data_IF_054642141682
#
_entry.id   IF_054642141682
#
_cell.length_a   1.000
_cell.length_b   1.000
_cell.length_c   1.000
_cell.angle_alpha   90.00
_cell.angle_beta   90.00
_cell.angle_gamma   90.00
#
_symmetry.space_group_name_H-M   'P 1'
#
loop_
_entity.id
_entity.type
_entity.pdbx_description
1 polymer ?
#
# COMPACT_ATOMS: atom_id res chain seq x y z
N UNK A 1 -24.51 42.47 36.54
CA UNK A 1 -25.75 42.16 35.49
C UNK A 1 -24.37 41.88 34.35
N UNK A 2 -24.17 40.82 33.78
CA UNK A 2 -24.63 39.74 33.02
C UNK A 2 -24.14 40.07 31.46
N UNK A 3 -23.40 39.41 31.01
CA UNK A 3 -22.99 38.48 29.83
C UNK A 3 -24.03 39.04 28.63
N UNK A 4 -22.99 38.98 27.58
CA UNK A 4 -22.65 38.65 25.98
C UNK A 4 -21.35 38.77 25.79
N UNK A 5 -21.27 37.48 25.59
CA UNK A 5 -21.51 35.99 24.43
C UNK A 5 -21.88 36.27 23.16
N UNK A 6 -21.08 35.09 22.43
CA UNK A 6 -20.80 34.83 21.29
C UNK A 6 -20.29 35.97 19.87
N UNK A 7 -19.81 35.72 19.05
CA UNK A 7 -19.40 34.01 18.09
C UNK A 7 -18.07 34.43 17.60
N UNK A 8 -17.56 33.70 17.01
CA UNK A 8 -17.32 32.26 16.26
C UNK A 8 -16.04 31.79 16.75
N UNK A 9 -16.13 31.08 17.06
CA UNK A 9 -14.26 29.58 16.98
C UNK A 9 -15.03 28.35 16.13
N UNK A 10 -14.34 28.51 15.17
CA UNK A 10 -14.47 27.06 14.51
C UNK A 10 -13.03 26.72 14.14
N UNK A 11 -12.87 25.79 15.27
CA UNK A 11 -12.04 24.80 15.54
C UNK A 11 -12.00 23.61 15.16
N UNK A 12 -11.55 23.05 14.13
CA UNK A 12 -11.84 21.61 13.25
C UNK A 12 -11.51 21.00 14.54
N UNK A 13 -12.10 19.76 14.58
CA UNK A 13 -12.47 18.83 15.76
C UNK A 13 -12.10 17.53 14.47
N UNK A 14 -10.96 17.21 14.49
CA UNK A 14 -10.36 15.86 14.23
C UNK A 14 -10.30 15.36 14.73
N UNK A 15 -10.96 14.06 15.30
CA UNK A 15 -10.93 13.03 16.34
C UNK A 15 -11.54 11.89 16.11
N UNK A 16 -11.38 10.96 15.71
CA UNK A 16 -11.64 9.45 15.78
C UNK A 16 -12.56 9.10 14.50
N UNK A 17 -12.12 8.38 13.43
CA UNK A 17 -12.63 6.89 13.57
C UNK A 17 -11.76 6.01 14.21
N UNK A 18 -11.41 5.61 15.03
CA UNK A 18 -11.18 4.49 15.90
C UNK A 18 -12.66 3.64 16.29
N UNK A 19 -13.10 2.83 15.98
CA UNK A 19 -14.20 2.08 15.98
C UNK A 19 -15.00 1.57 15.06
N UNK A 20 -15.59 0.41 14.66
CA UNK A 20 -15.12 -0.62 15.02
C UNK A 20 -15.08 -1.79 13.73
N UNK A 21 -13.82 -1.90 13.03
CA UNK A 21 -13.87 -3.11 12.55
C UNK A 21 -13.18 -4.04 14.03
N UNK A 22 -14.28 -4.92 14.03
CA UNK A 22 -14.33 -6.06 15.03
C UNK A 22 -12.97 -6.75 15.16
N UNK A 23 -12.10 -6.62 16.08
CA UNK A 23 -10.46 -7.58 15.91
C UNK A 23 -11.28 -8.75 15.96
N UNK A 24 -10.91 -9.03 14.41
CA UNK A 24 -10.30 -10.34 14.10
C UNK A 24 -8.97 -10.23 14.38
N UNK A 25 -8.32 -10.56 15.71
CA UNK A 25 -7.37 -10.97 16.34
C UNK A 25 -6.51 -12.63 14.83
N UNK A 26 -5.88 -11.96 14.06
CA UNK A 26 -5.24 -12.70 13.48
C UNK A 26 -4.06 -12.95 14.46
N UNK A 27 -4.19 -13.51 15.61
CA UNK A 27 -3.56 -14.46 16.87
C UNK A 27 -3.67 -15.43 16.62
N UNK A 28 -3.08 -16.58 15.02
CA UNK A 28 -2.55 -18.10 15.52
C UNK A 28 -1.59 -17.70 17.02
N UNK A 29 -0.94 -18.65 17.34
CA UNK A 29 -0.14 -19.01 18.42
C UNK A 29 0.99 -19.43 17.63
N UNK A 30 2.47 -18.66 17.81
CA UNK A 30 3.70 -18.46 17.53
C UNK A 30 3.87 -20.12 17.27
N UNK A 31 4.32 -20.71 16.01
CA UNK A 31 4.79 -21.68 16.06
C UNK A 31 5.90 -21.79 15.20
N UNK A 32 7.26 -21.52 15.82
CA UNK A 32 8.32 -22.40 15.18
C UNK A 32 9.01 -21.99 13.81
N UNK A 33 10.31 -22.11 13.69
CA UNK A 33 10.67 -21.05 12.19
C UNK A 33 10.12 -22.32 10.96
N UNK A 34 9.74 -21.83 10.51
CA UNK A 34 9.51 -22.77 9.01
C UNK A 34 10.96 -22.72 8.03
N UNK A 35 10.93 -23.70 7.67
CA UNK A 35 11.25 -23.83 6.36
C UNK A 35 10.97 -23.34 5.08
N UNK A 36 11.01 -24.11 3.64
CA UNK A 36 10.48 -22.81 2.69
C UNK A 36 8.85 -23.00 3.28
N UNK A 37 8.22 -21.48 2.92
CA UNK A 37 7.36 -21.03 3.43
C UNK A 37 6.11 -22.05 3.65
N UNK A 38 5.23 -21.73 4.33
CA UNK A 38 3.87 -22.21 4.73
C UNK A 38 3.01 -21.78 3.33
N UNK A 39 1.94 -22.61 3.00
CA UNK A 39 1.35 -21.64 1.65
C UNK A 39 0.15 -20.74 2.29
N UNK A 40 -0.08 -19.42 1.79
CA UNK A 40 -0.64 -18.48 2.21
C UNK A 40 -1.86 -18.64 3.02
N UNK A 41 -2.26 -18.27 4.41
CA UNK A 41 -3.38 -19.00 4.75
C UNK A 41 -4.53 -17.75 4.33
N UNK A 42 -5.48 -18.26 3.88
CA UNK A 42 -6.77 -17.47 3.36
C UNK A 42 -7.76 -17.22 4.25
N UNK A 43 -8.29 -16.14 4.91
CA UNK A 43 -9.95 -15.97 5.48
C UNK A 43 -10.39 -14.81 5.37
N UNK A 44 -11.92 -15.38 5.56
CA UNK A 44 -13.25 -14.03 5.09
C UNK A 44 -13.28 -13.63 6.49
N UNK A 45 -14.05 -13.00 6.84
CA UNK A 45 -14.66 -12.31 7.87
C UNK A 45 -15.58 -12.26 7.33
N UNK A 46 -17.18 -12.45 8.63
CA UNK A 46 -18.20 -12.25 8.46
C UNK A 46 -18.79 -10.65 8.13
N UNK A 47 -18.02 -9.64 8.01
CA UNK A 47 -18.17 -8.15 7.05
C UNK A 47 -17.61 -8.57 5.99
N UNK A 48 -17.27 -9.68 5.32
CA UNK A 48 -16.84 -9.86 4.14
C UNK A 48 -15.59 -9.19 3.80
N UNK A 49 -15.05 -8.96 4.99
CA UNK A 49 -13.32 -8.43 4.63
C UNK A 49 -12.43 -9.99 4.70
N UNK A 50 -11.93 -9.70 3.60
CA UNK A 50 -10.52 -10.28 3.38
C UNK A 50 -9.22 -10.86 3.93
N UNK A 51 -8.80 -11.72 4.95
CA UNK A 51 -7.09 -11.54 5.13
C UNK A 51 -6.49 -12.78 4.23
N UNK A 52 -5.17 -12.37 4.17
CA UNK A 52 -4.36 -13.02 3.11
C UNK A 52 -2.99 -12.98 4.34
N UNK A 53 -2.39 -13.98 4.72
CA UNK A 53 -1.69 -14.02 6.00
C UNK A 53 -0.38 -14.83 4.82
N UNK A 54 1.03 -14.43 4.73
CA UNK A 54 2.37 -15.08 4.65
C UNK A 54 2.90 -15.10 5.89
N UNK A 55 3.87 -15.91 5.73
CA UNK A 55 5.21 -15.66 7.19
C UNK A 55 5.90 -14.53 7.46
N UNK A 56 5.88 -13.79 6.15
CA UNK A 56 6.16 -12.24 6.14
C UNK A 56 5.38 -11.18 6.57
N UNK A 57 4.09 -11.16 5.44
CA UNK A 57 3.11 -10.32 5.65
C UNK A 57 1.73 -10.47 5.30
N UNK A 58 0.98 -9.84 6.37
CA UNK A 58 -0.43 -10.03 6.16
C UNK A 58 -0.75 -8.84 5.24
N UNK A 59 -1.99 -9.16 4.29
CA UNK A 59 -3.03 -8.16 3.51
C UNK A 59 -4.27 -8.25 4.00
N UNK A 60 -4.98 -7.26 4.22
CA UNK A 60 -6.91 -7.35 4.35
C UNK A 60 -7.13 -6.26 3.23
N UNK A 61 -8.34 -6.96 2.78
CA UNK A 61 -8.85 -5.95 2.04
C UNK A 61 -10.49 -6.01 1.81
N UNK A 62 -10.90 -4.59 2.36
CA UNK A 62 -12.74 -5.25 2.59
C UNK A 62 -13.09 -4.31 0.98
N UNK A 63 -14.71 -4.52 0.98
CA UNK A 63 -15.24 -3.99 -0.11
C UNK A 63 -15.50 -2.96 0.18
N UNK A 64 -15.87 -2.09 0.87
CA UNK A 64 -15.55 -0.59 0.62
C UNK A 64 -14.70 0.23 -0.27
N UNK A 65 -13.67 0.08 -0.46
CA UNK A 65 -12.52 1.05 -1.01
C UNK A 65 -11.47 0.06 -1.05
N UNK A 66 -10.70 0.12 -2.55
CA UNK A 66 -9.55 -0.67 -2.68
C UNK A 66 -8.55 -0.03 -1.79
N UNK A 67 -8.44 -1.35 -0.94
CA UNK A 67 -7.46 -0.72 0.29
C UNK A 67 -6.19 -2.21 0.11
N UNK A 68 -5.01 -1.84 0.77
CA UNK A 68 -4.03 -2.99 0.89
C UNK A 68 -3.22 -2.63 2.07
N UNK A 69 -3.89 -3.44 3.47
CA UNK A 69 -2.81 -3.12 4.56
C UNK A 69 -2.01 -4.31 4.36
N UNK A 70 -0.74 -3.76 5.20
CA UNK A 70 0.49 -4.74 4.84
C UNK A 70 1.27 -4.36 6.37
N UNK A 71 1.83 -5.81 7.31
CA UNK A 71 1.41 -5.98 8.40
C UNK A 71 2.70 -7.16 8.12
N UNK A 72 3.54 -6.92 9.14
CA UNK A 72 4.71 -7.79 9.55
C UNK A 72 5.15 -7.96 10.68
N UNK A 73 5.54 -9.36 11.28
CA UNK A 73 5.88 -9.91 12.81
C UNK A 73 7.47 -9.63 12.67
N UNK A 74 6.98 -9.42 13.82
CA UNK A 74 8.71 -8.68 14.75
C UNK A 74 9.67 -9.47 15.68
N UNK A 75 8.89 -9.87 16.48
CA UNK A 75 9.62 -9.90 17.68
C UNK A 75 8.37 -10.71 18.59
N UNK A 76 9.08 -11.82 19.90
CA UNK A 76 8.67 -11.96 20.91
C UNK A 76 7.37 -11.32 21.51
N UNK A 77 7.23 -10.11 21.43
CA UNK A 77 6.61 -9.21 21.78
C UNK A 77 5.31 -8.51 21.10
N UNK A 78 5.52 -8.61 19.47
CA UNK A 78 4.53 -8.80 18.72
C UNK A 78 4.60 -7.15 17.96
N UNK A 79 5.53 -6.99 17.05
CA UNK A 79 5.79 -6.37 15.78
C UNK A 79 4.70 -5.17 15.66
N UNK A 80 5.44 -4.13 14.98
CA UNK A 80 4.66 -3.05 15.10
C UNK A 80 4.02 -2.22 13.88
N UNK A 81 5.57 -2.56 12.71
CA UNK A 81 5.29 -1.33 10.98
C UNK A 81 4.13 -1.99 10.39
N UNK A 82 3.19 -0.93 10.16
CA UNK A 82 2.13 -1.49 9.49
C UNK A 82 1.87 -0.05 8.61
N UNK A 83 2.05 -0.41 7.42
CA UNK A 83 1.78 0.24 6.12
C UNK A 83 0.83 -0.07 5.37
N UNK A 84 -0.27 1.13 4.72
CA UNK A 84 -1.36 0.82 3.81
C UNK A 84 -1.32 1.70 2.66
N UNK A 85 -1.80 1.00 1.63
CA UNK A 85 -2.27 1.92 0.42
C UNK A 85 -3.58 2.03 -0.20
N UNK A 86 -3.58 3.01 0.03
CA UNK A 86 -5.51 3.29 -0.73
C UNK A 86 -5.76 3.73 -1.82
N UNK A 87 -6.50 3.26 -2.58
CA UNK A 87 -7.32 4.22 -3.88
C UNK A 87 -8.20 4.85 -3.69
N UNK A 88 -7.70 6.34 -3.83
CA UNK A 88 -8.59 7.07 -3.03
C UNK A 88 -9.49 7.92 -3.80
N UNK A 89 -9.16 8.24 -4.99
CA UNK A 89 -9.76 8.78 -6.33
C UNK A 89 -9.50 8.74 -7.72
N UNK A 90 -9.81 8.74 -8.42
CA UNK A 90 -9.77 9.20 -10.37
C UNK A 90 -10.01 10.38 -10.59
N UNK A 91 -8.99 10.85 -11.07
CA UNK A 91 -9.52 12.14 -11.91
C UNK A 91 -8.37 12.37 -13.22
N UNK A 92 -9.56 13.46 -14.12
CA UNK A 92 -9.03 14.37 -15.57
C UNK A 92 -8.25 15.32 -14.95
N UNK A 93 -7.55 15.46 -15.81
CA UNK A 93 -6.56 16.30 -15.72
C UNK A 93 -5.67 17.09 -16.92
N UNK A 94 -5.65 18.43 -17.41
CA UNK A 94 -5.21 18.88 -18.23
C UNK A 94 -3.15 19.62 -17.98
N UNK A 95 -2.58 18.63 -18.19
CA UNK A 95 -0.97 19.30 -17.97
C UNK A 95 -0.73 20.46 -18.86
N UNK A 96 -1.52 21.72 -17.46
CA UNK A 96 -1.12 23.29 -18.83
C UNK A 96 -0.05 23.77 -18.64
N UNK A 97 1.07 23.26 -18.10
CA UNK A 97 2.51 23.80 -17.12
C UNK A 97 3.79 22.36 -18.49
N UNK A 98 3.09 21.68 -18.92
CA UNK A 98 3.99 20.59 -19.77
C UNK A 98 4.94 19.63 -18.99
N UNK A 99 4.45 19.73 -17.49
CA UNK A 99 5.41 19.17 -16.79
C UNK A 99 5.38 17.23 -16.94
N UNK A 100 3.78 17.09 -16.82
CA UNK A 100 3.39 15.79 -17.22
C UNK A 100 2.99 15.34 -15.65
N UNK A 101 3.17 16.30 -14.65
CA UNK A 101 2.54 15.78 -13.91
C UNK A 101 1.19 16.56 -13.04
N UNK A 102 0.18 15.51 -12.22
CA UNK A 102 -0.94 16.35 -11.53
C UNK A 102 -0.58 17.21 -10.52
N UNK A 103 -1.91 18.25 -11.09
CA UNK A 103 -1.69 19.31 -9.89
C UNK A 103 -2.67 19.45 -9.74
N UNK A 104 -3.38 20.09 -8.34
CA UNK A 104 -4.69 20.28 -8.39
C UNK A 104 -5.67 21.45 -9.02
N UNK A 105 -5.34 22.34 -9.53
CA UNK A 105 -5.69 23.39 -10.30
C UNK A 105 -5.55 22.97 -11.94
N UNK A 106 -5.46 22.56 -12.30
CA UNK A 106 -5.19 21.22 -13.56
C UNK A 106 -6.47 20.25 -13.51
N UNK A 107 -7.21 20.10 -12.70
CA UNK A 107 -8.51 18.86 -12.75
C UNK A 107 -9.57 19.79 -13.37
N UNK A 108 -9.99 18.90 -14.67
CA UNK A 108 -11.33 19.21 -15.01
C UNK A 108 -12.08 18.17 -14.65
N UNK A 109 -12.14 17.12 -14.15
CA UNK A 109 -13.44 16.27 -13.61
C UNK A 109 -12.85 15.13 -12.89
N UNK A 110 -13.45 15.11 -11.66
CA UNK A 110 -12.53 13.92 -10.40
C UNK A 110 -14.05 12.91 -10.16
N UNK A 111 -13.67 12.05 -9.34
CA UNK A 111 -14.96 10.97 -8.26
C UNK A 111 -13.57 10.72 -7.33
N UNK A 112 -14.35 10.78 -6.23
CA UNK A 112 -13.65 9.36 -4.86
C UNK A 112 -14.07 8.36 -5.55
N UNK A 113 -12.89 7.26 -5.13
CA UNK A 113 -13.26 5.72 -5.57
C UNK A 113 -14.59 5.18 -4.29
N UNK A 114 -14.35 5.68 -3.43
CA UNK A 114 -15.51 5.31 -2.60
C UNK A 114 -17.14 5.58 -2.89
N UNK A 115 -17.00 6.41 -3.86
CA UNK A 115 -18.28 6.69 -4.55
C UNK A 115 -18.85 5.34 -5.62
N UNK A 116 -17.80 4.10 -5.53
CA UNK A 116 -18.36 3.34 -6.09
C UNK A 116 -18.69 1.73 -5.26
N UNK A 117 -19.10 1.28 -5.65
CA UNK A 117 -19.59 0.15 -5.69
C UNK A 117 -18.04 -1.14 -5.77
N UNK A 118 -17.83 -2.22 -4.92
CA UNK A 118 -16.35 -2.52 -5.25
C UNK A 118 -16.65 -4.16 -5.09
N UNK A 119 -16.37 -4.92 -6.04
CA UNK A 119 -16.71 -6.58 -5.72
C UNK A 119 -15.04 -6.96 -5.96
N UNK A 120 -14.99 -7.34 -4.27
CA UNK A 120 -14.02 -8.36 -4.02
C UNK A 120 -13.84 -9.55 -4.47
N UNK A 121 -12.59 -10.34 -5.05
CA UNK A 121 -12.49 -11.90 -5.54
C UNK A 121 -11.25 -12.13 -4.88
N UNK A 122 -11.00 -13.13 -4.52
CA UNK A 122 -9.84 -13.74 -4.31
C UNK A 122 -9.14 -15.06 -4.83
N UNK A 123 -8.39 -15.90 -4.64
CA UNK A 123 -7.87 -16.89 -5.04
C UNK A 123 -6.36 -17.58 -4.95
N UNK A 124 -5.98 -18.47 -5.54
CA UNK A 124 -4.21 -19.23 -5.36
C UNK A 124 -4.02 -19.41 -7.04
N UNK A 125 -3.04 -19.42 -7.40
CA UNK A 125 -2.55 -20.15 -8.57
C UNK A 125 -1.72 -21.66 -7.45
N UNK A 126 -1.70 -22.27 -8.44
CA UNK A 126 -1.01 -23.81 -8.03
C UNK A 126 -0.45 -24.49 -9.68
N UNK A 127 1.11 -23.94 -9.18
CA UNK A 127 1.69 -25.42 -10.64
C UNK A 127 2.53 -26.52 -9.42
N UNK A 128 2.02 -27.72 -10.32
CA UNK A 128 2.41 -28.97 -10.01
C UNK A 128 1.96 -29.43 -8.68
N UNK A 129 0.49 -28.90 -8.26
CA UNK A 129 0.13 -29.05 -6.58
C UNK A 129 0.35 -27.91 -5.72
N UNK A 130 1.89 -27.44 -6.10
CA UNK A 130 2.52 -26.44 -5.25
C UNK A 130 1.81 -24.76 -5.04
N UNK A 131 1.27 -24.28 -4.15
CA UNK A 131 0.86 -22.58 -4.60
C UNK A 131 1.95 -21.84 -4.53
N UNK A 132 1.68 -21.44 -5.59
CA UNK A 132 2.74 -20.37 -6.35
C UNK A 132 2.50 -18.77 -6.38
N UNK A 133 0.82 -18.20 -5.63
CA UNK A 133 0.77 -17.26 -5.81
C UNK A 133 -0.66 -17.07 -5.13
N UNK A 134 -0.89 -16.13 -3.75
CA UNK A 134 -1.90 -16.25 -3.80
C UNK A 134 -2.09 -14.33 -4.57
N UNK A 135 -3.78 -14.35 -4.66
CA UNK A 135 -4.05 -12.89 -5.17
C UNK A 135 -5.76 -12.79 -4.82
N UNK A 136 -5.47 -11.43 -4.96
CA UNK A 136 -6.85 -10.64 -4.89
C UNK A 136 -7.32 -9.63 -5.50
N UNK A 137 -8.73 -9.40 -5.72
CA UNK A 137 -9.47 -8.40 -7.23
C UNK A 137 -10.39 -7.67 -6.34
N UNK A 138 -10.12 -6.10 -6.60
CA UNK A 138 -10.92 -5.35 -7.00
C UNK A 138 -11.73 -5.03 -8.40
N UNK A 139 -12.99 -5.21 -8.45
CA UNK A 139 -13.55 -4.68 -9.49
C UNK A 139 -14.64 -3.39 -9.14
N UNK A 140 -14.47 -2.51 -9.85
CA UNK A 140 -15.50 -1.30 -9.94
C UNK A 140 -17.02 -1.94 -10.62
N UNK A 141 -18.04 -1.76 -9.58
CA UNK A 141 -19.40 -2.34 -10.42
C UNK A 141 -20.05 -1.06 -10.62
N UNK A 142 -21.14 -0.64 -9.96
CA UNK A 142 -22.15 0.40 -10.07
C UNK A 142 -21.49 1.67 -8.93
N UNK A 143 -22.61 2.63 -9.32
CA UNK A 143 -22.22 3.73 -8.44
C UNK A 143 -23.14 4.12 -7.28
N UNK A 144 -22.51 4.01 -6.03
CA UNK A 144 -23.09 3.26 -4.47
C UNK A 144 -24.67 4.33 -4.48
N UNK A 145 -25.41 4.10 -3.95
CA UNK A 145 -26.91 4.60 -3.81
C UNK A 145 -26.85 5.66 -2.62
N UNK A 146 -25.74 5.41 -1.72
CA UNK A 146 -25.69 5.45 -0.61
C UNK A 146 -24.01 6.02 -0.61
N UNK A 147 -23.43 7.65 -0.53
CA UNK A 147 -22.27 8.17 -0.02
C UNK A 147 -21.29 7.43 1.70
N UNK A 148 -20.45 7.02 1.49
CA UNK A 148 -19.45 6.73 2.28
C UNK A 148 -19.70 8.16 3.27
N UNK A 149 -19.51 8.24 4.51
CA UNK A 149 -19.76 9.79 5.25
C UNK A 149 -18.26 9.78 5.51
N UNK A 150 -17.39 9.41 4.71
CA UNK A 150 -16.14 9.94 5.67
C UNK A 150 -14.33 9.63 4.52
N UNK A 151 -15.05 9.63 3.50
CA UNK A 151 -13.79 9.51 2.31
C UNK A 151 -14.27 11.20 1.93
N UNK A 152 -13.71 11.75 2.47
CA UNK A 152 -13.54 13.70 2.13
C UNK A 152 -12.33 13.59 1.15
N UNK A 153 -12.87 13.61 -0.38
CA UNK A 153 -11.44 13.68 -1.12
C UNK A 153 -10.69 15.04 -0.56
N UNK A 154 -9.48 14.44 -0.62
CA UNK A 154 -8.61 16.12 -0.62
C UNK A 154 -9.29 17.29 -1.45
N UNK A 155 -9.51 19.04 -0.92
CA UNK A 155 -10.12 19.66 -1.14
C UNK A 155 -9.70 19.82 -2.61
N UNK A 156 -10.39 19.82 -3.73
CA UNK A 156 -9.63 19.30 -5.36
C UNK A 156 -11.02 20.91 -5.90
N UNK A 157 -10.23 21.19 -6.88
CA UNK A 157 -11.23 22.22 -7.83
C UNK A 157 -11.75 21.50 -8.98
N UNK A 158 -12.60 21.72 -9.35
CA UNK A 158 -12.92 21.10 -10.40
C UNK A 158 -14.77 20.84 -10.16
N UNK A 159 -15.82 20.46 -11.52
CA UNK A 159 -16.76 19.58 -10.83
C UNK A 159 -17.09 18.34 -10.79
N UNK A 160 -16.93 17.83 -9.49
CA UNK A 160 -17.42 16.27 -9.26
C UNK A 160 -18.35 15.59 -10.16
N UNK A 161 -17.78 14.40 -10.50
CA UNK A 161 -18.21 14.14 -12.00
C UNK A 161 -18.41 12.29 -11.45
N UNK A 162 -18.60 12.11 -10.26
CA UNK A 162 -18.99 10.77 -10.13
C UNK A 162 -20.28 9.92 -11.51
N UNK A 163 -21.65 10.42 -11.95
CA UNK A 163 -22.00 10.01 -12.98
C UNK A 163 -21.03 9.71 -14.26
N UNK A 164 -19.80 10.99 -14.17
CA UNK A 164 -19.44 10.79 -15.56
C UNK A 164 -18.23 10.40 -15.64
N UNK A 165 -17.90 9.08 -14.54
CA UNK A 165 -17.39 8.15 -14.43
C UNK A 165 -17.69 6.49 -14.46
N UNK A 166 -19.17 6.68 -14.51
CA UNK A 166 -20.24 5.59 -13.96
C UNK A 166 -19.68 4.34 -15.30
N UNK A 167 -19.21 4.58 -16.34
CA UNK A 167 -19.01 3.47 -17.12
C UNK A 167 -17.41 3.38 -17.44
N UNK A 168 -16.72 3.82 -16.35
CA UNK A 168 -15.03 3.59 -16.36
C UNK A 168 -14.91 2.12 -15.46
N UNK A 169 -14.55 1.33 -16.45
CA UNK A 169 -13.86 0.40 -15.91
C UNK A 169 -12.34 0.21 -15.04
N UNK A 170 -13.05 -0.12 -13.86
CA UNK A 170 -11.36 0.01 -13.24
C UNK A 170 -11.10 -1.58 -12.54
N UNK A 171 -10.10 -2.18 -12.76
CA UNK A 171 -9.72 -3.27 -11.72
C UNK A 171 -8.44 -3.19 -11.18
N UNK A 172 -8.18 -3.81 -9.65
CA UNK A 172 -7.17 -3.01 -9.11
C UNK A 172 -6.88 -5.06 -8.43
N UNK A 173 -5.99 -5.18 -8.69
CA UNK A 173 -5.36 -7.06 -8.48
C UNK A 173 -4.12 -6.91 -7.43
N UNK A 174 -4.10 -7.55 -6.26
CA UNK A 174 -3.32 -7.46 -5.78
C UNK A 174 -2.39 -9.04 -5.96
N UNK A 175 -1.32 -9.16 -6.14
CA UNK A 175 -0.77 -10.38 -6.03
C UNK A 175 0.67 -10.55 -4.99
N UNK A 176 0.72 -11.96 -4.59
CA UNK A 176 1.63 -12.12 -3.67
C UNK A 176 2.47 -13.27 -3.95
N UNK A 177 3.41 -13.38 -4.50
CA UNK A 177 4.18 -14.43 -5.37
C UNK A 177 5.19 -15.39 -3.94
N UNK A 178 5.29 -16.39 -3.86
CA UNK A 178 5.65 -17.43 -3.07
C UNK A 178 7.20 -17.08 -3.50
N UNK A 179 7.67 -17.10 -4.66
CA UNK A 179 8.79 -16.82 -4.84
C UNK A 179 9.16 -15.65 -5.99
N UNK A 180 10.33 -15.35 -5.99
CA UNK A 180 10.25 -14.10 -6.91
C UNK A 180 9.96 -14.24 -8.52
N UNK A 181 9.17 -13.00 -8.48
CA UNK A 181 8.52 -13.13 -9.96
C UNK A 181 9.09 -11.79 -10.94
N UNK A 182 9.65 -12.27 -12.17
CA UNK A 182 9.95 -11.39 -13.14
C UNK A 182 9.09 -10.88 -13.91
N UNK A 183 8.97 -9.55 -13.63
CA UNK A 183 7.68 -8.69 -14.29
C UNK A 183 8.58 -8.26 -15.53
N UNK A 184 7.81 -7.72 -16.51
CA UNK A 184 7.97 -7.72 -17.97
C UNK A 184 6.80 -6.21 -18.10
N UNK A 185 7.33 -5.20 -18.64
CA UNK A 185 6.32 -4.18 -19.23
C UNK A 185 6.45 -4.47 -21.11
N UNK A 186 5.52 -4.88 -21.61
CA UNK A 186 5.92 -5.52 -22.93
C UNK A 186 4.58 -4.62 -23.88
N UNK A 187 5.08 -4.43 -24.90
CA UNK A 187 3.78 -4.13 -26.38
C UNK A 187 4.46 -5.12 -27.33
N UNK A 188 3.63 -4.81 -28.73
CA UNK A 188 3.80 -5.15 -29.91
C UNK A 188 5.47 -5.03 -30.62
N UNK A 189 6.22 -3.65 -30.11
CA UNK A 189 7.41 -3.53 -30.17
C UNK A 189 8.20 -4.50 -29.56
N UNK A 190 7.67 -4.41 -28.49
CA UNK A 190 8.95 -5.71 -27.53
C UNK A 190 8.72 -5.57 -26.06
N UNK A 191 9.92 -5.83 -25.16
CA UNK A 191 10.56 -5.38 -23.74
C UNK A 191 10.83 -3.92 -23.81
N UNK A 192 10.31 -3.38 -22.65
CA UNK A 192 10.34 -1.89 -22.97
C UNK A 192 10.93 -1.67 -20.93
N UNK A 193 10.42 -2.90 -20.26
CA UNK A 193 10.94 -2.77 -18.61
C UNK A 193 10.84 -3.70 -18.25
N UNK A 194 11.83 -4.57 -17.42
CA UNK A 194 11.79 -5.74 -16.81
C UNK A 194 12.43 -5.38 -15.28
N UNK A 195 11.60 -5.72 -14.27
CA UNK A 195 11.87 -5.61 -12.88
C UNK A 195 11.45 -6.93 -12.45
N UNK A 196 12.20 -7.24 -10.67
CA UNK A 196 11.59 -8.11 -9.80
C UNK A 196 10.76 -7.76 -8.71
N UNK A 197 10.11 -8.53 -9.02
CA UNK A 197 8.92 -8.29 -7.12
C UNK A 197 9.09 -9.69 -6.54
N UNK A 198 9.94 -9.42 -5.25
CA UNK A 198 10.31 -10.05 -3.95
C UNK A 198 9.17 -11.19 -3.69
N UNK A 199 9.41 -12.23 -3.36
CA UNK A 199 8.67 -13.34 -3.18
C UNK A 199 8.23 -13.69 -1.75
N UNK A 200 7.02 -13.38 -1.36
CA UNK A 200 6.73 -13.92 0.25
C UNK A 200 6.33 -12.10 0.86
N UNK A 201 7.42 -11.09 0.37
CA UNK A 201 7.42 -9.68 1.08
C UNK A 201 7.15 -8.55 0.48
N UNK A 202 6.85 -8.49 -0.63
CA UNK A 202 6.05 -7.95 -2.31
C UNK A 202 4.81 -7.94 -2.43
N UNK A 203 3.56 -7.19 -2.44
CA UNK A 203 2.63 -6.89 -3.10
C UNK A 203 2.65 -6.32 -4.33
N UNK A 204 2.61 -7.07 -5.60
CA UNK A 204 2.35 -6.30 -6.42
C UNK A 204 1.23 -6.04 -7.04
N UNK A 205 0.58 -5.44 -7.65
CA UNK A 205 -0.64 -4.36 -7.83
C UNK A 205 -0.82 -3.99 -9.36
N UNK A 206 -1.61 -4.55 -9.80
CA UNK A 206 -2.35 -4.30 -11.28
C UNK A 206 -3.49 -2.98 -11.61
N UNK A 207 -3.09 -2.07 -11.79
CA UNK A 207 -4.38 -0.93 -11.77
C UNK A 207 -4.55 -1.07 -13.76
N UNK A 208 -5.77 -1.72 -13.66
CA UNK A 208 -6.73 -2.02 -14.79
C UNK A 208 -7.86 -0.67 -15.17
N UNK A 209 -7.17 0.46 -15.96
CA UNK A 209 -8.70 1.21 -16.51
C UNK A 209 -8.99 0.90 -17.91
N UNK A 210 -10.25 1.19 -18.06
CA UNK A 210 -10.86 1.16 -19.72
C UNK A 210 -12.34 2.36 -19.33
N UNK A 211 -12.25 2.12 -20.36
CA UNK A 211 -13.47 3.22 -20.96
C UNK A 211 -13.52 4.51 -20.25
N UNK A 212 -12.30 4.82 -19.81
CA UNK A 212 -12.80 6.41 -19.47
C UNK A 212 -12.50 7.51 -20.17
N UNK A 213 -13.60 7.86 -19.91
CA UNK A 213 -14.06 9.43 -20.07
C UNK A 213 -13.52 10.47 -20.58
N UNK A 214 -12.40 10.85 -21.57
CA UNK A 214 -11.55 11.85 -21.74
C UNK A 214 -12.60 12.92 -22.48
N UNK A 215 -12.06 14.35 -22.18
CA UNK A 215 -12.36 15.52 -22.55
C UNK A 215 -11.95 15.79 -23.89
N UNK A 216 -10.81 15.75 -24.05
CA UNK A 216 -10.04 15.93 -24.84
C UNK A 216 -9.04 14.98 -25.18
N UNK A 217 -8.20 14.84 -26.40
CA UNK A 217 -6.98 14.05 -26.72
C UNK A 217 -5.62 14.25 -25.88
N UNK A 218 -6.08 15.51 -25.40
CA UNK A 218 -4.38 16.53 -24.56
C UNK A 218 -4.80 16.17 -23.05
N UNK A 219 -6.19 15.93 -22.70
CA UNK A 219 -6.44 15.37 -21.26
C UNK A 219 -5.65 13.90 -20.89
N UNK A 220 -5.33 13.61 -19.53
CA UNK A 220 -4.65 12.92 -19.01
C UNK A 220 -5.65 12.76 -17.66
N UNK A 221 -5.14 11.01 -17.46
CA UNK A 221 -5.88 10.51 -15.98
C UNK A 221 -5.15 9.99 -14.79
N UNK A 222 -5.35 10.68 -13.72
CA UNK A 222 -4.75 10.46 -12.48
C UNK A 222 -5.41 9.14 -12.07
N UNK A 223 -4.78 8.23 -11.02
CA UNK A 223 -5.30 7.37 -10.08
C UNK A 223 -4.43 7.81 -8.47
N UNK A 224 -5.04 8.74 -7.84
CA UNK A 224 -4.50 8.60 -6.12
C UNK A 224 -4.36 7.89 -5.71
N UNK A 225 -3.15 7.29 -4.57
CA UNK A 225 -3.07 6.32 -3.62
C UNK A 225 -2.52 6.94 -2.49
N UNK A 226 -2.87 6.81 -1.49
CA UNK A 226 -2.37 7.07 -0.32
C UNK A 226 -1.36 6.32 0.38
N UNK A 227 -0.38 6.83 0.81
CA UNK A 227 0.18 6.01 2.10
C UNK A 227 0.40 6.12 2.70
N UNK A 228 0.11 5.23 4.27
CA UNK A 228 -0.22 5.74 5.06
C UNK A 228 0.11 4.90 6.47
N UNK A 229 1.03 5.44 7.04
CA UNK A 229 1.17 4.41 8.64
C UNK A 229 0.05 4.11 9.35
N UNK A 230 -0.14 2.89 9.74
CA UNK A 230 -0.76 2.49 10.43
C UNK A 230 -0.64 2.39 12.17
N UNK A 231 -1.58 2.95 12.98
CA UNK A 231 -1.02 2.96 14.32
C UNK A 231 -1.35 1.38 14.75
N UNK A 232 -0.34 0.91 15.48
CA UNK A 232 -0.42 0.17 16.41
C UNK A 232 -0.83 0.18 17.58
N UNK A 233 -2.23 0.08 17.59
CA UNK A 233 -3.00 0.59 19.52
C UNK A 233 -2.32 -0.87 20.27
N UNK A 234 -0.76 -0.92 21.07
CA UNK A 234 -0.69 -1.33 22.15
C UNK A 234 -1.62 -1.17 23.30
N UNK A 235 -1.62 -1.68 24.70
CA UNK A 235 -2.05 -1.42 25.79
C UNK A 235 -1.28 -0.06 26.17
N UNK A 236 0.06 0.05 26.11
CA UNK A 236 0.96 0.65 26.56
C UNK A 236 1.39 2.25 26.12
N UNK A 237 1.33 2.29 24.88
CA UNK A 237 1.29 3.37 23.85
C UNK A 237 1.09 3.48 22.80
N UNK A 238 -0.16 4.14 22.30
CA UNK A 238 -0.25 4.39 20.65
C UNK A 238 0.90 4.92 19.74
N UNK A 239 1.68 3.80 19.32
CA UNK A 239 2.62 4.00 18.23
C UNK A 239 2.49 4.70 16.98
N UNK A 240 2.91 6.07 17.40
CA UNK A 240 1.73 6.71 16.12
C UNK A 240 3.05 7.60 15.33
N UNK A 241 3.76 7.97 13.70
CA UNK A 241 4.39 8.27 13.13
C UNK A 241 6.11 7.89 13.23
N UNK A 242 5.86 6.51 14.11
CA UNK A 242 7.50 6.01 13.92
C UNK A 242 8.37 6.09 12.37
N UNK A 243 7.34 6.20 11.49
CA UNK A 243 7.99 6.21 9.94
C UNK A 243 8.26 7.71 9.38
N UNK A 244 8.73 8.02 8.69
CA UNK A 244 8.99 9.07 8.07
C UNK A 244 9.40 8.64 6.29
N UNK A 245 8.55 9.13 5.61
CA UNK A 245 8.05 8.74 4.08
C UNK A 245 9.39 9.67 3.55
N UNK A 246 10.30 8.75 2.38
CA UNK A 246 11.57 9.10 2.02
C UNK A 246 11.64 9.22 0.17
N UNK A 247 11.17 10.04 -0.32
CA UNK A 247 11.27 10.08 -1.88
C UNK A 247 13.15 9.22 -2.46
N UNK A 248 13.01 8.51 -3.41
CA UNK A 248 14.13 8.43 -4.15
C UNK A 248 14.34 8.81 -5.54
N UNK A 249 14.68 10.38 -5.26
CA UNK A 249 14.74 11.25 -7.02
C UNK A 249 15.64 11.49 -7.44
N UNK A 250 15.73 11.80 -8.77
CA UNK A 250 17.20 12.03 -9.52
C UNK A 250 18.02 12.99 -8.39
N UNK A 251 17.65 13.83 -8.50
CA UNK A 251 18.25 15.31 -7.94
C UNK A 251 17.90 15.42 -6.80
N UNK A 252 17.35 14.61 -6.29
CA UNK A 252 17.02 15.20 -4.15
C UNK A 252 16.20 14.13 -4.00
N UNK A 253 16.79 13.57 -2.68
CA UNK A 253 15.12 13.06 -1.89
C UNK A 253 14.61 14.24 -0.94
N UNK A 254 13.50 13.68 -0.97
CA UNK A 254 12.63 14.21 -0.06
C UNK A 254 12.24 14.00 1.28
N UNK A 255 11.95 14.26 2.16
CA UNK A 255 11.86 13.36 3.52
C UNK A 255 10.70 14.23 4.40
N UNK A 256 9.91 13.65 4.45
CA UNK A 256 8.19 14.00 4.83
C UNK A 256 7.82 13.37 6.41
N UNK A 257 7.51 14.29 6.80
CA UNK A 257 7.27 13.42 8.21
C UNK A 257 5.54 13.15 8.40
N UNK A 258 5.17 12.12 8.57
CA UNK A 258 3.76 11.26 8.49
C UNK A 258 2.98 12.26 8.86
N UNK A 259 2.55 13.37 9.60
CA UNK A 259 1.75 14.18 10.44
C UNK A 259 1.99 15.71 9.13
N UNK A 260 2.91 15.88 8.28
CA UNK A 260 3.39 16.74 7.46
C UNK A 260 2.00 16.90 6.43
N UNK A 261 1.10 18.03 6.46
CA UNK A 261 0.29 18.51 5.20
C UNK A 261 0.50 19.92 4.65
N UNK A 262 0.59 19.58 3.27
CA UNK A 262 1.17 20.31 2.04
C UNK A 262 -0.34 20.89 1.30
N UNK A 263 -1.44 20.14 1.68
CA UNK A 263 -2.36 20.76 0.79
C UNK A 263 -2.62 21.73 0.70
N UNK A 264 -2.98 22.66 -0.09
CA UNK A 264 -3.67 23.98 -0.15
C UNK A 264 -4.52 24.13 -1.30
N UNK A 265 -5.21 25.05 -1.07
CA UNK A 265 -6.84 25.46 -2.05
C UNK A 265 -6.07 25.80 -3.59
N UNK A 266 -4.90 25.45 -4.04
CA UNK A 266 -4.81 25.73 -5.11
C UNK A 266 -3.95 24.53 -5.38
N UNK A 267 -3.66 23.05 -5.09
CA UNK A 267 -2.77 22.49 -5.29
C UNK A 267 -1.10 22.65 -4.90
N UNK A 268 -0.47 22.11 -4.50
CA UNK A 268 1.26 21.94 -3.74
C UNK A 268 1.81 20.75 -4.01
N UNK A 269 1.15 20.19 -5.13
CA UNK A 269 1.49 18.58 -5.58
C UNK A 269 3.02 19.22 -6.16
N UNK A 270 3.77 17.91 -5.53
CA UNK A 270 5.63 18.29 -6.34
C UNK A 270 5.88 17.32 -7.15
N UNK A 271 6.04 17.33 -8.47
CA UNK A 271 6.58 16.23 -9.35
C UNK A 271 7.48 15.66 -9.17
N UNK A 272 7.12 14.31 -9.00
CA UNK A 272 8.24 13.24 -8.30
C UNK A 272 9.20 13.35 -10.05
N UNK A 273 10.56 13.37 -9.74
CA UNK A 273 11.66 13.25 -10.07
C UNK A 273 12.35 12.13 -10.61
N UNK A 274 11.50 11.37 -11.85
CA UNK A 274 12.18 9.63 -12.33
C UNK A 274 14.12 9.82 -11.91
N UNK A 275 14.43 8.26 -11.54
CA UNK A 275 15.93 7.89 -11.08
C UNK A 275 15.83 7.63 -12.84
N UNK A 276 17.22 8.27 -12.88
CA UNK A 276 17.93 7.53 -14.25
C UNK A 276 18.18 6.02 -14.37
N UNK A 277 18.11 5.37 -15.59
CA UNK A 277 18.95 3.54 -15.28
C UNK A 277 18.41 2.87 -14.39
N UNK A 278 17.18 3.02 -14.38
CA UNK A 278 15.87 1.57 -13.30
C UNK A 278 14.91 2.30 -13.92
N UNK A 279 14.07 1.14 -14.08
CA UNK A 279 12.31 1.68 -14.44
C UNK A 279 11.56 1.31 -13.39
N UNK A 280 12.22 1.71 -11.90
CA UNK A 280 11.25 0.95 -10.89
C UNK A 280 11.65 2.48 -10.08
N UNK A 281 10.62 3.46 -10.11
CA UNK A 281 10.41 4.59 -9.04
C UNK A 281 9.53 4.05 -7.52
N UNK A 282 10.55 5.15 -6.70
CA UNK A 282 9.90 5.25 -5.27
C UNK A 282 9.98 5.66 -3.94
N UNK A 283 8.86 5.46 -3.20
CA UNK A 283 9.46 6.28 -1.50
C UNK A 283 9.43 5.07 -1.05
N UNK A 284 10.10 5.25 -0.12
CA UNK A 284 10.68 4.59 0.99
C UNK A 284 9.63 5.03 2.42
N UNK A 285 9.49 3.96 3.38
CA UNK A 285 9.02 4.10 4.73
C UNK A 285 9.98 4.06 5.60
N UNK A 286 10.63 5.06 6.37
CA UNK A 286 12.10 5.11 7.24
C UNK A 286 11.81 5.02 8.43
N UNK A 287 12.36 4.46 9.18
CA UNK A 287 12.24 4.26 10.78
C UNK A 287 12.63 5.25 11.21
N UNK A 288 12.21 6.55 12.21
CA UNK A 288 12.71 7.45 12.94
C UNK A 288 13.72 7.55 13.15
N UNK A 289 13.83 6.37 14.10
CA UNK A 289 14.85 6.17 15.62
C UNK A 289 15.97 5.90 14.73
N UNK A 290 15.95 4.78 13.86
CA UNK A 290 17.33 4.14 13.58
C UNK A 290 17.36 4.62 11.78
N UNK A 291 16.71 5.15 11.13
CA UNK A 291 16.79 5.59 9.80
C UNK A 291 16.89 4.90 9.03
N UNK A 292 16.68 3.41 9.24
CA UNK A 292 16.52 2.34 8.26
C UNK A 292 15.32 2.16 7.43
N UNK A 293 15.35 2.08 5.98
CA UNK A 293 14.19 1.68 5.29
C UNK A 293 13.51 0.21 5.70
N UNK A 294 12.35 0.35 5.85
CA UNK A 294 11.73 -1.06 6.39
C UNK A 294 10.62 -1.14 5.51
N UNK A 295 10.11 -0.31 4.63
CA UNK A 295 9.24 -0.49 3.45
C UNK A 295 9.34 0.61 2.42
N UNK A 296 8.70 -0.14 1.39
CA UNK A 296 8.24 0.80 0.43
C UNK A 296 7.03 1.19 -0.44
N UNK A 297 6.88 1.91 -1.30
CA UNK A 297 5.84 2.27 -2.45
C UNK A 297 6.44 2.63 -3.46
N UNK A 298 6.09 1.02 -4.17
CA UNK A 298 7.07 1.85 -6.06
C UNK A 298 5.75 1.80 -7.29
N UNK A 299 6.71 1.86 -8.36
CA UNK A 299 5.64 1.83 -9.33
C UNK A 299 6.83 1.83 -10.88
N UNK A 300 6.72 1.01 -11.68
CA UNK A 300 6.79 1.03 -12.86
C UNK A 300 7.01 2.21 -13.78
N UNK A 301 7.98 3.53 -14.07
CA UNK A 301 8.03 4.22 -14.71
C UNK A 301 7.08 4.23 -16.57
N UNK A 302 6.65 2.85 -16.58
CA UNK A 302 5.91 2.75 -17.75
C UNK A 302 4.68 1.97 -17.48
N UNK A 303 3.46 2.61 -18.64
CA UNK A 303 2.38 1.47 -18.68
C UNK A 303 2.06 0.97 -20.03
N UNK A 304 1.14 0.02 -19.93
CA UNK A 304 0.76 -0.34 -21.27
C UNK A 304 -0.67 -0.22 -21.50
N UNK A 305 -0.84 0.31 -22.92
CA UNK A 305 -2.32 0.76 -23.33
C UNK A 305 -2.62 -0.26 -24.36
N UNK A 306 -3.80 -0.72 -24.43
CA UNK A 306 -4.79 -1.94 -25.35
C UNK A 306 -5.67 -1.25 -26.09
N UNK A 307 -5.17 -0.35 -27.20
CA UNK A 307 -6.27 0.34 -28.28
C UNK A 307 -7.48 -0.55 -28.54
N UNK A 308 -8.58 -0.02 -28.76
CA UNK A 308 -9.64 -0.81 -29.31
C UNK A 308 -9.81 -1.89 -30.70
N UNK A 309 -8.10 -2.13 -31.15
CA UNK A 309 -7.89 -3.18 -31.68
C UNK A 309 -7.17 -4.12 -31.59
N UNK A 310 -6.91 -4.24 -30.35
CA UNK A 310 -6.19 -5.10 -29.80
C UNK A 310 -4.22 -4.93 -29.46
N UNK A 311 -4.08 -3.98 -30.23
CA UNK A 311 -2.74 -3.39 -30.53
C UNK A 311 -2.15 -2.61 -29.13
N UNK A 312 -0.98 -2.69 -29.00
CA UNK A 312 -0.80 -2.63 -27.19
C UNK A 312 0.53 -1.20 -28.03
N UNK A 313 0.71 -0.32 -27.10
CA UNK A 313 1.71 0.24 -27.36
C UNK A 313 1.95 0.83 -25.65
N UNK A 314 3.28 1.15 -25.28
CA UNK A 314 4.41 1.18 -24.10
C UNK A 314 3.78 2.97 -23.63
N UNK A 315 3.96 3.45 -22.74
CA UNK A 315 3.73 4.91 -22.43
C UNK A 315 3.92 5.06 -21.10
N UNK A 316 4.71 6.57 -20.73
CA UNK A 316 5.64 6.76 -19.59
C UNK A 316 4.31 6.78 -18.67
N UNK A 317 4.84 6.40 -17.20
CA UNK A 317 3.88 6.90 -16.37
C UNK A 317 4.49 8.01 -15.45
N UNK A 318 4.09 9.71 -15.42
CA UNK A 318 4.68 10.46 -14.06
C UNK A 318 3.92 10.08 -12.92
N UNK A 319 4.83 10.74 -11.82
CA UNK A 319 4.04 10.64 -10.81
C UNK A 319 4.28 12.16 -9.78
N UNK A 320 3.21 12.49 -9.59
CA UNK A 320 3.31 13.37 -8.43
C UNK A 320 2.79 13.24 -6.95
N UNK A 321 3.61 13.74 -5.99
CA UNK A 321 2.88 13.55 -4.65
C UNK A 321 2.99 15.32 -3.62
N UNK A 322 2.35 14.46 -2.95
CA UNK A 322 2.08 15.35 -1.38
C UNK A 322 1.96 15.17 -0.10
N UNK A 323 2.18 15.70 0.88
CA UNK A 323 1.96 15.22 2.03
C UNK A 323 0.63 15.58 2.58
N UNK A 324 -0.58 15.18 2.93
CA UNK A 324 -2.07 14.94 3.24
C UNK A 324 -2.22 15.53 4.79
N UNK A 325 -1.47 15.49 5.51
CA UNK A 325 -1.34 15.40 7.06
C UNK A 325 -2.43 13.85 7.95
N UNK A 326 -2.14 13.36 7.14
CA UNK A 326 -2.62 11.55 7.51
C UNK A 326 -1.66 10.47 6.70
N UNK A 327 -1.03 11.03 6.02
CA UNK A 327 -0.21 9.93 4.78
C UNK A 327 0.50 10.79 4.06
N UNK A 328 1.10 10.15 2.46
CA UNK A 328 1.47 10.76 1.20
C UNK A 328 0.87 10.67 0.19
N UNK A 329 0.05 10.97 -0.31
CA UNK A 329 -0.49 10.72 -1.42
C UNK A 329 0.60 10.79 -2.71
N UNK A 330 0.19 9.90 -3.78
CA UNK A 330 1.09 9.49 -4.58
C UNK A 330 -0.11 9.48 -6.01
N UNK A 331 0.27 10.55 -7.12
CA UNK A 331 -1.10 10.66 -8.08
C UNK A 331 0.25 9.76 -9.45
N UNK A 332 -0.47 8.64 -10.07
CA UNK A 332 -0.08 7.92 -11.27
C UNK A 332 -0.93 8.91 -11.94
N UNK A 333 -0.11 9.55 -13.24
CA UNK A 333 -0.86 9.83 -14.09
C UNK A 333 -0.13 8.96 -15.35
N UNK A 334 -1.04 9.01 -16.43
CA UNK A 334 -0.72 8.50 -17.54
C UNK A 334 -1.95 9.07 -18.80
N UNK A 335 -1.22 9.56 -20.07
CA UNK A 335 -1.89 9.58 -21.27
C UNK A 335 -3.29 9.53 -21.84
N UNK A 336 -3.87 10.48 -22.95
CA UNK A 336 -5.25 9.63 -23.39
C UNK A 336 -4.66 8.14 -23.94
N UNK A 337 -5.92 7.21 -24.07
CA UNK A 337 -5.45 5.94 -24.22
C UNK A 337 -6.60 5.63 -25.28
N UNK A 338 -7.44 6.60 -26.13
CA UNK A 338 -8.21 6.35 -27.03
C UNK A 338 -9.37 5.38 -27.10
N UNK A 339 -10.19 5.40 -26.17
CA UNK A 339 -11.19 4.48 -25.57
C UNK A 339 -10.75 2.77 -25.10
N UNK A 340 -9.15 2.46 -25.32
CA UNK A 340 -8.96 1.45 -24.82
C UNK A 340 -9.32 1.28 -23.43
N UNK A 341 -7.39 0.73 -23.02
CA UNK A 341 -7.71 0.48 -21.68
C UNK A 341 -5.91 0.22 -21.40
N UNK A 342 -5.38 0.75 -19.67
CA UNK A 342 -4.50 1.16 -19.52
C UNK A 342 -3.94 -0.24 -18.48
N UNK A 343 -2.97 -0.89 -18.50
CA UNK A 343 -2.55 -1.54 -17.36
C UNK A 343 -1.24 -1.00 -16.69
N UNK A 344 -0.54 -0.47 -15.40
CA UNK A 344 0.20 -0.35 -14.96
C UNK A 344 0.46 -0.98 -13.25
N UNK A 345 1.79 -1.57 -13.10
CA UNK A 345 2.60 -2.55 -12.27
C UNK A 345 2.56 -1.53 -10.93
N UNK A 346 2.45 -0.95 -9.60
CA UNK A 346 2.72 -0.67 -8.60
C UNK A 346 3.23 -1.76 -7.71
N UNK A 347 3.76 -1.55 -6.67
CA UNK A 347 4.16 -2.31 -5.79
C UNK A 347 3.97 -1.89 -4.34
N UNK A 348 3.82 -2.72 -3.21
CA UNK A 348 4.18 -2.27 -2.17
C UNK A 348 5.20 -3.54 -1.27
N UNK A 349 6.16 -3.13 -0.20
CA UNK A 349 6.55 -4.52 0.18
C UNK A 349 7.61 -4.08 1.44
N UNK A 350 8.47 -4.89 1.91
CA UNK A 350 9.31 -4.54 2.78
C UNK A 350 10.66 -4.84 2.06
N UNK A 351 11.26 -4.16 2.56
CA UNK A 351 13.19 -4.42 2.68
C UNK A 351 13.88 -5.50 3.70
N UNK A 352 14.22 -6.88 2.71
CA UNK A 352 14.85 -7.86 3.83
C UNK A 352 15.62 -7.68 5.06
N UNK A 353 16.58 -6.44 4.70
CA UNK A 353 17.27 -5.56 5.70
C UNK A 353 16.65 -4.72 6.61
N UNK A 354 15.18 -4.58 6.59
CA UNK A 354 14.50 -3.83 7.64
C UNK A 354 13.40 -4.97 7.97
N UNK A 355 13.60 -6.32 7.53
CA UNK A 355 12.75 -7.22 8.61
C UNK A 355 13.86 -7.69 9.88
N UNK A 356 13.42 -7.33 11.11
CA UNK A 356 14.77 -7.83 11.92
C UNK A 356 14.99 -9.13 11.85
N UNK A 357 16.29 -9.26 12.05
CA UNK A 357 16.87 -10.53 12.47
C UNK A 357 16.10 -11.37 13.65
N UNK A 358 15.42 -12.52 12.94
CA UNK A 358 14.96 -13.94 13.77
C UNK A 358 15.97 -14.17 14.48
N UNK A 359 15.76 -13.96 16.15
CA UNK A 359 16.93 -14.45 16.91
C UNK A 359 16.25 -15.84 16.47
N UNK A 360 17.52 -16.34 15.89
CA UNK A 360 17.74 -17.69 15.84
C UNK A 360 17.45 -18.58 17.21
N UNK A 361 16.60 -19.46 17.06
CA UNK A 361 15.99 -19.95 18.59
C UNK A 361 17.57 -20.59 19.33
N UNK A 362 17.98 -19.75 20.10
CA UNK A 362 19.38 -20.21 20.89
C UNK A 362 19.22 -22.17 20.67
N UNK A 363 20.16 -22.23 20.23
CA UNK A 363 20.13 -24.09 20.57
C UNK A 363 20.18 -24.20 22.30
N UNK A 364 19.14 -24.66 22.88
CA UNK A 364 18.72 -24.31 24.38
C UNK A 364 19.86 -25.93 24.62
N UNK A 365 20.90 -26.57 24.16
CA UNK A 365 21.77 -27.46 24.66
C UNK A 365 22.66 -26.91 25.43
N UNK A 366 22.95 -25.62 25.72
CA UNK A 366 24.02 -25.45 26.84
C UNK A 366 23.31 -25.64 27.81
N UNK A 367 21.81 -25.05 28.24
CA UNK A 367 21.44 -25.17 29.74
C UNK A 367 21.47 -26.40 30.17
N UNK A 368 20.99 -27.48 29.57
CA UNK A 368 20.94 -28.52 30.01
C UNK A 368 22.51 -29.59 31.00
N UNK A 369 23.34 -28.96 30.31
CA UNK A 369 24.80 -29.13 30.24
C UNK A 369 25.17 -29.02 31.75
N UNK A 370 24.91 -27.61 32.20
CA UNK A 370 25.53 -27.13 33.67
C UNK A 370 24.68 -27.67 34.89
N UNK A 371 22.92 -27.50 34.55
CA UNK A 371 22.21 -28.25 35.44
C UNK A 371 22.87 -29.57 35.93
N UNK A 372 23.14 -30.58 34.87
CA UNK A 372 23.56 -32.04 35.08
C UNK A 372 25.24 -32.00 36.06
N UNK A 373 25.70 -31.10 35.48
CA UNK A 373 27.02 -31.30 36.38
C UNK A 373 26.75 -30.68 37.80
N UNK A 374 26.13 -29.52 37.95
CA UNK A 374 25.64 -29.24 39.44
C UNK A 374 24.82 -29.90 40.38
N UNK A 375 23.85 -30.85 39.48
CA UNK A 375 23.06 -31.99 40.28
C UNK A 375 24.36 -33.74 40.50
N UNK A 376 25.13 -33.98 40.05
CA UNK A 376 26.13 -34.67 39.98
C UNK A 376 26.99 -33.98 40.86
N UNK A 377 27.40 -32.72 41.01
CA UNK A 377 28.32 -32.74 42.13
C UNK A 377 27.84 -32.47 43.53
N UNK A 378 26.34 -32.37 43.76
CA UNK A 378 25.46 -32.47 44.67
C UNK A 378 25.59 -33.56 45.31
N UNK A 379 25.16 -34.72 44.59
CA UNK A 379 25.33 -35.91 44.50
C UNK A 379 26.69 -36.73 45.43
N UNK A 380 27.44 -36.78 44.67
CA UNK A 380 28.74 -36.79 44.60
C UNK A 380 29.34 -36.12 46.70
N UNK A 381 28.91 -34.99 46.82
CA UNK A 381 29.23 -34.27 48.11
C UNK A 381 28.00 -35.09 49.12
N UNK A 382 26.77 -35.42 48.75
CA UNK A 382 26.05 -36.16 49.99
C UNK A 382 26.14 -37.64 50.32
N UNK A 383 27.28 -38.02 48.99
CA UNK A 383 27.21 -39.82 49.12
C UNK A 383 28.63 -39.33 49.63
N UNK A 384 29.65 -38.53 50.18
CA UNK A 384 30.27 -38.73 50.63
C UNK A 384 30.64 -38.57 52.41
N UNK A 385 29.03 -38.23 52.87
CA UNK A 385 28.69 -37.48 54.32
C UNK A 385 28.10 -38.78 54.96
N UNK A 386 28.60 -39.92 54.28
CA UNK A 386 27.78 -41.69 55.01
C UNK A 386 28.69 -42.03 55.52
#
# INVERSE_FOLDING_TARGET
>A
MKTIQKTMIGLFLVVALLGTTALASAQGPATMPHGPGGPPEQTKGSDGTISINTDIISIMANGEMPMFHFWYAVDDDGAHAKFSTSFVMIAEFEDLNEDGGFQTDEVLYFAPLSAYEWTLTHGVVEENGVITEAWLKYTKSGVRSTPMSDAVPAALNGTGGVMRFEDTTIQIWGHIYLEDYQGEVRDDHGSHANYTVAGGSELKIDIAIGNFPFSSEDSMVTIQTLQREHIATGESEPQINRHRIQTREQFRNTTIDSNNNWTTTGGNESRFESMNGTHIQKIDFVDYDTSLAQGFFSWVDEAVITLPGGATETVPVNATYVPTGVGTAVYLSYPYFDNGSILHDPSIGLYPEGAPILSQPIDIIIVAGIGAVALVAVLIVLVRKK
#
